data_IF_910923724976
#
_entry.id   IF_910923724976
#
_cell.length_a   1.000
_cell.length_b   1.000
_cell.length_c   1.000
_cell.angle_alpha   90.00
_cell.angle_beta   90.00
_cell.angle_gamma   90.00
#
_symmetry.space_group_name_H-M   'P 1'
#
loop_
_entity.id
_entity.type
_entity.pdbx_description
1 polymer ?
#
# COMPACT_ATOMS: atom_id res chain seq x y z
N UNK A 1 22.93 5.54 0.62
CA UNK A 1 22.10 6.84 1.20
C UNK A 1 21.31 7.24 0.19
N UNK A 2 20.13 6.96 0.17
CA UNK A 2 19.23 7.63 -0.77
C UNK A 2 18.97 9.11 -0.39
N UNK A 3 19.11 10.13 -1.24
CA UNK A 3 18.55 11.43 -1.05
C UNK A 3 17.00 11.44 -0.84
N UNK A 4 17.05 12.13 -0.22
CA UNK A 4 15.66 12.87 0.27
C UNK A 4 15.30 13.53 -1.18
N UNK A 5 13.94 12.72 -0.88
CA UNK A 5 12.99 13.20 -2.68
C UNK A 5 12.03 14.39 -2.60
N UNK A 6 12.13 15.42 -2.17
CA UNK A 6 11.34 16.12 -2.33
C UNK A 6 9.64 15.76 -2.64
N UNK A 7 8.64 16.37 -2.13
CA UNK A 7 7.06 15.88 -2.66
C UNK A 7 7.11 16.42 -4.15
N UNK A 8 7.59 17.58 -4.66
CA UNK A 8 7.92 17.93 -5.94
C UNK A 8 8.63 17.06 -6.57
N UNK A 9 9.81 16.72 -6.43
CA UNK A 9 10.34 15.07 -7.15
C UNK A 9 9.40 13.92 -6.96
N UNK A 10 9.13 13.97 -6.15
CA UNK A 10 7.98 12.83 -6.39
C UNK A 10 6.69 13.26 -7.26
N UNK A 11 6.27 14.19 -7.32
CA UNK A 11 5.49 14.45 -8.19
C UNK A 11 5.58 14.56 -9.80
N UNK A 12 7.15 14.43 -9.67
CA UNK A 12 7.60 15.02 -11.08
C UNK A 12 8.08 13.71 -11.45
N UNK A 13 8.17 12.55 -10.49
CA UNK A 13 8.37 11.13 -10.95
C UNK A 13 7.00 10.99 -11.52
N UNK A 14 5.50 10.93 -10.68
CA UNK A 14 4.15 10.73 -11.27
C UNK A 14 3.96 11.32 -12.50
N UNK A 15 4.45 12.85 -12.83
CA UNK A 15 4.42 13.17 -14.20
C UNK A 15 4.98 12.18 -15.08
N UNK A 16 5.99 11.30 -14.94
CA UNK A 16 6.66 10.89 -15.54
C UNK A 16 6.28 9.40 -15.97
N UNK A 17 5.35 9.10 -14.74
CA UNK A 17 5.05 7.39 -14.50
C UNK A 17 3.72 6.80 -14.68
N UNK A 18 2.99 8.17 -14.87
CA UNK A 18 1.44 8.23 -14.60
C UNK A 18 0.91 9.20 -16.22
N UNK A 19 0.53 8.60 -17.29
CA UNK A 19 0.51 9.62 -18.43
C UNK A 19 -0.73 10.48 -18.16
N UNK A 20 -1.79 9.34 -17.16
CA UNK A 20 -3.56 9.53 -17.24
C UNK A 20 -3.21 11.09 -16.04
N UNK A 21 -2.80 10.80 -14.73
CA UNK A 21 -2.18 11.77 -14.20
C UNK A 21 -2.07 12.70 -14.66
N UNK A 22 -0.78 12.64 -15.56
CA UNK A 22 0.16 13.95 -16.19
C UNK A 22 -0.70 14.88 -17.30
N UNK A 23 -1.89 14.20 -17.80
CA UNK A 23 -2.96 14.67 -18.57
C UNK A 23 -3.73 15.62 -17.49
N UNK A 24 -3.89 15.09 -16.88
CA UNK A 24 -5.03 16.17 -15.26
C UNK A 24 -4.34 17.13 -15.10
N UNK A 25 -2.89 16.95 -15.14
CA UNK A 25 -2.33 17.64 -14.30
C UNK A 25 -2.05 19.16 -15.08
N UNK A 26 -1.70 18.69 -16.29
CA UNK A 26 -1.18 19.60 -17.67
C UNK A 26 -2.88 20.13 -18.11
N UNK A 27 -3.88 19.68 -17.71
CA UNK A 27 -4.78 20.33 -18.32
C UNK A 27 -5.75 21.41 -17.08
N UNK A 28 -4.95 20.85 -15.59
CA UNK A 28 -5.45 22.41 -14.59
C UNK A 28 -4.07 23.39 -15.02
N UNK A 29 -3.12 22.75 -15.14
CA UNK A 29 -1.81 23.80 -15.52
C UNK A 29 -2.63 24.76 -16.78
N UNK A 30 -3.22 24.63 -17.65
CA UNK A 30 -3.49 24.79 -18.65
C UNK A 30 -4.70 26.07 -18.44
N UNK A 31 -5.80 25.62 -17.52
CA UNK A 31 -7.05 26.72 -16.99
C UNK A 31 -6.59 27.15 -16.28
N UNK A 32 -5.44 27.40 -14.95
CA UNK A 32 -5.22 27.87 -13.79
C UNK A 32 -4.03 28.87 -13.71
N UNK A 33 -3.33 28.31 -14.54
CA UNK A 33 -1.80 28.65 -14.64
C UNK A 33 -0.94 27.58 -13.66
N UNK A 34 0.55 27.74 -13.54
CA UNK A 34 1.50 26.61 -12.84
C UNK A 34 2.00 27.78 -11.72
N UNK A 35 1.79 26.80 -10.41
CA UNK A 35 2.03 27.86 -9.04
C UNK A 35 3.44 27.02 -8.64
N UNK A 36 3.85 27.42 -8.09
CA UNK A 36 5.27 26.44 -7.34
C UNK A 36 4.40 25.66 -5.91
N UNK A 37 4.84 24.73 -5.94
CA UNK A 37 4.29 23.55 -5.22
C UNK A 37 2.49 22.75 -5.44
N UNK A 38 2.05 23.42 -6.17
CA UNK A 38 0.79 23.23 -6.83
C UNK A 38 1.03 21.67 -7.02
N UNK A 39 1.64 21.35 -8.09
CA UNK A 39 1.67 19.88 -8.78
C UNK A 39 1.92 18.69 -7.23
N UNK A 40 2.56 19.29 -6.47
CA UNK A 40 2.31 18.58 -5.39
C UNK A 40 1.13 18.23 -4.35
N UNK A 41 0.79 19.27 -4.02
CA UNK A 41 -0.94 19.46 -3.79
C UNK A 41 -1.97 18.25 -4.90
N UNK A 42 -1.91 18.22 -5.99
CA UNK A 42 -2.31 17.64 -7.07
C UNK A 42 -2.23 16.10 -6.65
N UNK A 43 -0.73 16.12 -6.71
CA UNK A 43 -0.28 14.35 -6.32
C UNK A 43 -1.11 13.80 -5.18
N UNK A 44 -0.71 14.78 -4.27
CA UNK A 44 -1.92 14.52 -2.93
C UNK A 44 -3.15 14.43 -2.91
N UNK A 45 -3.82 14.84 -3.67
CA UNK A 45 -5.31 15.31 -4.01
C UNK A 45 -5.50 13.78 -4.38
N UNK A 46 -5.02 13.22 -6.11
CA UNK A 46 -5.02 12.01 -6.86
C UNK A 46 -4.43 10.79 -5.56
N UNK A 47 -3.54 10.83 -5.77
CA UNK A 47 -3.06 9.36 -4.94
C UNK A 47 -3.26 9.57 -3.28
N UNK A 48 -4.13 9.88 -2.43
CA UNK A 48 -4.77 9.64 -1.14
C UNK A 48 -5.13 8.64 -1.23
N UNK A 49 -4.52 7.55 -0.01
CA UNK A 49 -5.28 6.42 0.30
C UNK A 49 -6.29 6.61 1.28
N UNK A 50 -7.60 6.57 0.90
CA UNK A 50 -8.98 6.79 1.50
C UNK A 50 -9.26 5.80 2.67
N UNK A 51 -8.63 4.65 2.47
CA UNK A 51 -8.87 3.72 3.41
C UNK A 51 -7.76 3.24 4.50
N UNK A 52 -6.87 4.12 4.70
CA UNK A 52 -5.76 3.95 5.61
C UNK A 52 -5.81 4.20 7.04
N UNK A 53 -5.52 3.51 7.80
CA UNK A 53 -5.50 3.98 9.18
C UNK A 53 -5.88 4.96 10.21
N UNK A 54 -5.42 6.04 9.32
CA UNK A 54 -4.82 7.33 10.02
C UNK A 54 -5.98 8.43 8.32
N UNK A 55 -6.96 7.49 8.26
CA UNK A 55 -8.10 8.84 7.07
C UNK A 55 -8.47 9.80 7.51
N UNK A 56 -9.00 9.45 8.70
CA UNK A 56 -9.47 10.84 9.57
C UNK A 56 -8.31 12.24 8.97
N UNK A 57 -7.72 11.72 9.72
CA UNK A 57 -6.66 12.63 9.71
C UNK A 57 -6.15 13.17 8.41
N UNK A 58 -5.68 12.28 7.65
CA UNK A 58 -5.31 12.07 6.41
C UNK A 58 -5.96 13.20 4.87
N UNK A 59 -6.94 12.86 5.28
CA UNK A 59 -8.57 13.72 4.71
C UNK A 59 -8.37 14.99 5.14
N UNK A 60 -7.79 15.64 6.57
CA UNK A 60 -7.75 16.79 7.20
C UNK A 60 -6.52 17.29 6.46
N UNK A 61 -5.76 16.74 6.97
CA UNK A 61 -4.48 17.15 5.90
C UNK A 61 -4.15 17.47 4.48
N UNK A 62 -5.20 16.38 3.99
CA UNK A 62 -5.39 17.21 1.98
C UNK A 62 -6.23 18.53 2.11
N UNK A 63 -7.34 18.32 2.51
CA UNK A 63 -8.19 19.43 2.90
C UNK A 63 -7.60 20.81 3.18
N UNK A 64 -6.30 20.32 4.13
CA UNK A 64 -5.73 21.86 4.51
C UNK A 64 -4.85 21.67 3.27
N UNK A 65 -4.22 21.14 2.58
CA UNK A 65 -2.70 21.11 1.50
C UNK A 65 -3.65 22.19 0.24
N UNK A 66 -5.30 21.60 0.29
CA UNK A 66 -5.96 22.31 -1.00
C UNK A 66 -6.24 23.29 -0.59
N UNK A 67 -6.53 23.45 0.75
CA UNK A 67 -6.66 25.63 1.26
C UNK A 67 -5.78 26.64 1.25
N UNK A 68 -4.74 26.01 1.90
CA UNK A 68 -3.54 26.13 1.88
C UNK A 68 -2.88 26.62 0.71
N UNK A 69 -2.77 25.91 -0.41
CA UNK A 69 -2.48 25.65 -1.97
C UNK A 69 -0.99 25.34 -1.77
N UNK A 70 -0.46 24.28 -0.56
CA UNK A 70 1.05 23.85 -0.26
C UNK A 70 0.88 22.23 0.26
N UNK A 71 1.46 21.94 -0.19
CA UNK A 71 1.19 20.07 0.33
C UNK A 71 1.77 19.98 1.69
N UNK A 72 1.11 18.97 2.54
CA UNK A 72 1.28 18.99 4.00
C UNK A 72 2.21 17.10 4.16
N UNK A 73 2.42 17.26 5.30
CA UNK A 73 3.15 15.96 5.56
C UNK A 73 2.43 14.46 5.39
N UNK A 74 2.23 14.23 4.67
CA UNK A 74 1.10 12.85 4.80
C UNK A 74 1.40 11.96 3.22
N UNK A 75 1.77 10.76 3.89
CA UNK A 75 2.15 9.52 3.02
C UNK A 75 0.78 9.28 1.63
N UNK A 76 1.11 9.45 1.14
CA UNK A 76 0.92 8.42 -0.62
C UNK A 76 0.08 7.64 -0.45
N UNK A 77 -0.45 6.99 -1.89
CA UNK A 77 -0.96 5.58 -2.24
C UNK A 77 0.38 4.74 -2.58
N UNK A 78 0.58 3.46 -1.90
CA UNK A 78 1.85 3.06 -2.32
C UNK A 78 2.81 3.42 -1.13
N UNK A 79 3.37 4.55 -0.46
CA UNK A 79 4.07 5.09 0.42
C UNK A 79 3.80 4.47 1.87
N UNK A 80 4.70 4.08 2.32
CA UNK A 80 5.03 3.21 3.68
C UNK A 80 6.05 3.86 4.65
N UNK A 81 5.23 3.49 6.06
CA UNK A 81 6.62 4.54 6.80
C UNK A 81 7.69 3.35 7.31
N UNK A 82 8.89 4.01 7.70
CA UNK A 82 9.78 3.65 8.18
C UNK A 82 9.46 2.03 8.80
N UNK A 83 9.07 2.15 10.01
CA UNK A 83 8.17 1.15 11.11
C UNK A 83 7.96 0.13 10.32
N UNK A 84 6.89 0.47 9.72
CA UNK A 84 5.94 -0.60 8.63
C UNK A 84 6.81 -1.28 7.42
N UNK A 85 7.90 -0.80 7.07
CA UNK A 85 8.66 -1.37 5.70
C UNK A 85 9.28 -2.32 7.00
N UNK A 86 9.79 -2.11 8.03
CA UNK A 86 10.73 -2.82 8.77
C UNK A 86 9.97 -4.34 9.43
N UNK A 87 8.92 -4.13 9.35
CA UNK A 87 8.10 -5.28 9.87
C UNK A 87 7.83 -5.93 8.34
N UNK A 88 7.50 -5.55 7.38
CA UNK A 88 8.14 -6.15 5.62
C UNK A 88 9.31 -6.77 5.62
N UNK A 89 10.19 -6.41 6.11
CA UNK A 89 11.31 -7.02 5.83
C UNK A 89 11.78 -7.98 6.94
N UNK A 90 11.22 -7.91 7.76
CA UNK A 90 11.03 -8.64 8.93
C UNK A 90 10.23 -10.05 8.40
N UNK A 91 9.34 -10.31 7.73
CA UNK A 91 8.90 -10.83 7.38
C UNK A 91 9.63 -11.80 6.34
N UNK A 92 9.97 -11.15 5.28
CA UNK A 92 10.61 -10.82 4.51
C UNK A 92 12.18 -12.06 4.66
N UNK A 93 12.57 -11.58 5.56
CA UNK A 93 13.97 -12.19 6.15
C UNK A 93 13.95 -13.61 7.00
N UNK A 94 12.49 -13.68 7.62
CA UNK A 94 12.29 -14.46 8.48
C UNK A 94 12.03 -15.86 7.34
N UNK A 95 11.14 -15.72 6.38
CA UNK A 95 10.70 -16.60 5.01
C UNK A 95 12.61 -16.96 4.60
N UNK A 96 12.93 -16.24 4.18
CA UNK A 96 14.73 -16.19 3.57
C UNK A 96 15.21 -17.35 4.79
N UNK A 97 15.60 -16.76 5.66
CA UNK A 97 16.05 -17.52 6.99
C UNK A 97 15.72 -18.43 7.38
N UNK A 98 14.53 -19.02 7.25
CA UNK A 98 13.90 -20.47 7.06
C UNK A 98 13.75 -21.13 6.14
N UNK A 99 14.34 -20.65 5.01
CA UNK A 99 14.70 -21.65 3.77
C UNK A 99 16.22 -21.73 3.43
N UNK A 100 17.19 -21.25 5.08
CA UNK A 100 18.39 -21.34 4.77
C UNK A 100 19.33 -20.51 4.01
N UNK A 101 19.02 -19.42 3.33
CA UNK A 101 19.39 -18.51 2.83
C UNK A 101 20.31 -17.43 3.67
N UNK A 102 21.36 -16.78 2.69
CA UNK A 102 21.90 -15.83 3.50
C UNK A 102 20.98 -14.54 3.77
N UNK A 103 21.11 -14.10 4.73
CA UNK A 103 20.33 -12.64 5.05
C UNK A 103 21.20 -11.75 4.74
N UNK A 104 20.32 -10.59 4.50
CA UNK A 104 20.61 -9.26 3.91
C UNK A 104 21.00 -8.40 5.44
N UNK A 105 22.43 -8.11 5.23
CA UNK A 105 22.51 -6.77 6.36
C UNK A 105 21.56 -6.02 6.65
N UNK A 106 20.92 -6.34 7.43
CA UNK A 106 19.15 -5.89 8.05
C UNK A 106 19.29 -4.85 9.58
N UNK A 107 19.49 -3.80 9.45
CA UNK A 107 18.96 -3.58 10.97
C UNK A 107 18.29 -3.30 11.64
N UNK A 108 17.92 -3.31 12.56
CA UNK A 108 17.02 -3.98 13.29
C UNK A 108 15.68 -4.62 13.22
N UNK A 109 15.43 -5.55 12.81
CA UNK A 109 14.54 -6.62 12.66
C UNK A 109 13.31 -6.36 13.87
N UNK A 110 12.35 -6.66 13.80
CA UNK A 110 11.13 -7.00 15.04
C UNK A 110 10.98 -8.94 14.56
N UNK A 111 12.16 -8.77 16.16
CA UNK A 111 12.53 -10.42 16.15
C UNK A 111 11.60 -11.03 16.33
N UNK A 112 10.43 -10.82 16.78
CA UNK A 112 8.81 -11.56 17.37
C UNK A 112 8.12 -11.86 15.86
N UNK A 113 8.67 -11.45 15.42
CA UNK A 113 7.90 -11.53 13.92
C UNK A 113 8.51 -12.48 13.33
N UNK A 114 10.00 -12.38 13.19
CA UNK A 114 11.21 -13.74 12.80
C UNK A 114 10.65 -14.91 13.55
N UNK A 115 10.76 -14.47 14.79
CA UNK A 115 10.39 -15.99 15.74
C UNK A 115 9.57 -16.19 15.36
N UNK A 116 8.56 -15.51 15.04
CA UNK A 116 6.66 -16.49 14.85
C UNK A 116 6.93 -16.94 13.36
N UNK A 117 7.44 -16.46 12.44
CA UNK A 117 7.73 -16.83 11.06
C UNK A 117 8.02 -18.39 11.42
N UNK A 118 9.16 -18.49 11.59
CA UNK A 118 9.78 -19.66 12.14
C UNK A 118 8.83 -20.76 13.06
N UNK A 119 8.60 -20.14 14.27
CA UNK A 119 7.57 -21.21 14.98
C UNK A 119 6.49 -21.74 14.14
N UNK A 120 5.60 -20.71 13.04
CA UNK A 120 4.38 -21.64 12.21
C UNK A 120 4.99 -22.29 11.20
N UNK A 121 5.89 -21.64 10.28
CA UNK A 121 6.73 -22.81 9.31
C UNK A 121 6.80 -24.30 10.25
N UNK A 122 6.89 -24.21 10.79
CA UNK A 122 7.67 -25.52 11.86
C UNK A 122 8.47 -26.12 11.29
N UNK A 123 8.33 -27.64 11.37
CA UNK A 123 9.59 -28.22 10.38
C UNK A 123 9.50 -28.22 9.12
N UNK A 124 10.82 -28.39 8.65
CA UNK A 124 11.52 -28.53 7.23
C UNK A 124 10.39 -29.40 6.44
N UNK A 125 9.70 -29.07 5.14
CA UNK A 125 9.12 -30.02 4.66
C UNK A 125 8.95 -29.51 2.67
N UNK A 126 9.19 -30.33 1.82
CA UNK A 126 9.36 -29.85 0.65
C UNK A 126 8.41 -29.27 0.29
N UNK A 127 6.68 -29.54 0.14
CA UNK A 127 6.17 -28.63 -0.23
C UNK A 127 5.87 -27.18 0.56
N UNK A 128 6.62 -26.95 1.45
CA UNK A 128 6.32 -25.90 2.44
C UNK A 128 7.66 -24.85 1.74
N UNK A 129 9.22 -25.67 1.36
CA UNK A 129 10.11 -24.90 0.58
C UNK A 129 10.03 -24.23 -0.49
N UNK A 130 8.55 -24.92 -1.49
CA UNK A 130 8.18 -24.72 -2.86
C UNK A 130 7.06 -23.32 -2.22
N UNK A 131 5.81 -23.56 -1.26
CA UNK A 131 4.98 -22.60 -1.38
C UNK A 131 5.77 -21.29 -0.38
N UNK A 132 6.80 -21.55 0.59
CA UNK A 132 7.71 -20.14 0.43
C UNK A 132 8.30 -19.38 -0.11
N UNK A 133 8.81 -19.52 -1.14
CA UNK A 133 9.63 -19.79 -1.99
C UNK A 133 8.17 -18.92 -3.11
N UNK A 134 7.02 -19.62 -3.61
CA UNK A 134 5.42 -18.81 -3.85
C UNK A 134 5.74 -17.85 -3.37
N UNK A 135 4.93 -17.56 -1.90
CA UNK A 135 5.05 -16.29 -1.09
C UNK A 135 6.01 -15.25 -1.26
N UNK A 136 6.99 -15.70 -1.55
CA UNK A 136 8.41 -15.18 -1.36
C UNK A 136 8.11 -13.74 -2.77
N UNK A 137 8.21 -14.57 -3.70
CA UNK A 137 7.86 -13.92 -5.29
C UNK A 137 6.14 -13.14 -5.61
N UNK A 138 5.30 -13.56 -4.53
CA UNK A 138 4.55 -12.72 -4.46
C UNK A 138 4.49 -11.39 -3.26
N UNK A 139 5.54 -11.41 -2.21
CA UNK A 139 5.38 -10.83 -1.50
C UNK A 139 6.67 -9.40 -1.96
N UNK A 140 7.84 -9.89 -2.56
CA UNK A 140 8.48 -9.13 -3.30
C UNK A 140 7.75 -8.21 -4.40
N UNK A 141 6.99 -8.82 -5.25
CA UNK A 141 6.41 -8.37 -6.21
C UNK A 141 5.40 -7.24 -5.85
N UNK A 142 4.22 -7.69 -4.74
CA UNK A 142 3.23 -7.21 -4.54
C UNK A 142 3.48 -5.53 -3.96
N UNK A 143 4.84 -5.80 -2.98
CA UNK A 143 4.89 -4.72 -2.08
C UNK A 143 6.08 -4.47 -1.83
N UNK A 144 7.38 -5.04 -2.05
CA UNK A 144 8.61 -4.37 -2.09
C UNK A 144 8.95 -3.24 -3.72
N UNK A 145 8.29 -4.23 -4.75
CA UNK A 145 8.50 -3.29 -5.92
C UNK A 145 7.68 -2.15 -6.03
N UNK A 146 6.23 -2.21 -5.31
CA UNK A 146 5.16 -1.48 -5.61
C UNK A 146 5.31 -0.36 -4.26
N UNK A 147 5.90 -0.66 -3.34
CA UNK A 147 5.93 0.27 -2.13
C UNK A 147 7.29 1.26 -1.79
N UNK A 148 7.04 2.44 -1.52
CA UNK A 148 7.98 3.70 -1.72
C UNK A 148 8.15 3.76 0.25
N UNK A 149 9.10 4.78 0.41
CA UNK A 149 9.28 4.99 1.95
C UNK A 149 8.38 6.43 1.69
N UNK A 150 7.83 6.72 2.69
CA UNK A 150 6.98 8.07 3.04
C UNK A 150 7.83 9.05 3.77
N UNK A 151 8.81 10.16 2.56
CA UNK A 151 8.97 11.30 3.43
C UNK A 151 7.95 12.63 3.56
N UNK A 152 8.89 12.75 5.22
CA UNK A 152 7.58 13.83 5.62
C UNK A 152 7.76 15.23 5.00
N UNK A 153 6.91 16.03 4.84
CA UNK A 153 6.74 17.16 4.21
C UNK A 153 8.07 18.55 4.34
N UNK A 154 8.99 18.21 5.06
CA UNK A 154 10.38 18.67 5.68
C UNK A 154 11.23 17.80 4.91
N UNK A 155 11.11 16.78 4.56
CA UNK A 155 11.45 15.40 4.04
C UNK A 155 12.80 15.05 5.13
N UNK A 156 12.70 15.60 6.75
CA UNK A 156 12.98 14.83 7.63
C UNK A 156 12.22 12.86 7.14
N UNK A 157 12.85 12.45 7.10
CA UNK A 157 12.75 10.89 7.24
C UNK A 157 12.24 11.02 8.99
N UNK A 158 11.36 10.63 9.64
CA UNK A 158 10.99 10.84 10.83
C UNK A 158 12.44 10.83 12.22
N UNK A 159 12.85 11.52 12.44
CA UNK A 159 13.81 11.61 13.39
C UNK A 159 14.11 10.10 14.20
N UNK A 160 14.95 9.20 13.64
CA UNK A 160 15.10 7.94 13.95
C UNK A 160 14.72 6.78 13.37
N UNK A 161 14.21 6.86 11.98
CA UNK A 161 14.31 5.78 10.91
C UNK A 161 15.43 5.37 10.52
N UNK A 162 15.32 4.03 10.47
CA UNK A 162 16.56 3.12 10.05
C UNK A 162 16.44 3.41 7.97
N UNK A 163 17.68 3.03 7.72
CA UNK A 163 17.42 2.76 6.46
C UNK A 163 16.85 1.21 6.16
N UNK A 164 15.87 1.25 5.37
CA UNK A 164 15.45 -0.20 4.74
C UNK A 164 16.60 -0.97 4.21
N UNK A 165 16.33 -2.27 3.73
CA UNK A 165 17.24 -3.28 2.66
C UNK A 165 16.70 -2.83 1.53
N UNK A 166 17.81 -2.80 0.34
CA UNK A 166 17.16 -2.46 -0.82
C UNK A 166 16.27 -3.69 -1.52
N UNK A 167 15.47 -3.31 -2.19
CA UNK A 167 14.67 -4.93 -2.77
C UNK A 167 15.69 -5.85 -3.83
N UNK A 168 16.69 -5.20 -4.17
CA UNK A 168 18.03 -5.66 -4.93
C UNK A 168 18.73 -6.59 -4.11
N UNK A 169 18.47 -6.68 -2.90
CA UNK A 169 19.10 -8.00 -1.36
C UNK A 169 18.36 -8.52 -1.57
N UNK A 170 17.02 -8.87 -1.95
CA UNK A 170 16.35 -9.98 -1.91
C UNK A 170 16.53 -10.80 -3.04
N UNK A 171 17.58 -11.49 -3.08
CA UNK A 171 17.78 -13.01 -4.03
C UNK A 171 17.27 -14.15 -3.79
N UNK A 172 16.82 -14.99 -5.04
CA UNK A 172 16.69 -16.46 -4.10
C UNK A 172 18.44 -16.96 -4.45
N UNK A 173 18.80 -18.47 -4.11
CA UNK A 173 19.81 -19.04 -3.80
C UNK A 173 20.29 -19.06 -5.37
N UNK A 174 20.30 -19.21 -6.44
CA UNK A 174 20.86 -18.67 -7.60
C UNK A 174 21.11 -17.30 -8.10
N UNK A 175 20.49 -16.26 -7.29
CA UNK A 175 21.08 -15.08 -7.54
C UNK A 175 19.92 -14.12 -8.49
N UNK A 176 18.98 -14.95 -8.33
CA UNK A 176 18.00 -13.97 -9.63
C UNK A 176 17.31 -13.86 -8.74
N UNK A 177 16.07 -12.66 -9.05
CA UNK A 177 14.86 -11.82 -8.45
C UNK A 177 14.22 -13.24 -7.89
N UNK A 178 13.19 -12.34 -6.71
CA UNK A 178 11.77 -13.56 -6.52
C UNK A 178 11.04 -12.50 -7.25
N UNK A 179 10.22 -13.03 -8.39
CA UNK A 179 9.20 -12.74 -8.99
C UNK A 179 8.43 -13.77 -9.28
N UNK A 180 7.17 -13.26 -9.53
CA UNK A 180 6.07 -14.14 -10.43
C UNK A 180 5.95 -13.68 -11.53
N UNK A 181 7.37 -13.10 -12.25
CA UNK A 181 6.87 -13.14 -14.05
C UNK A 181 7.92 -13.95 -14.59
N UNK A 182 8.62 -14.75 -13.31
CA UNK A 182 9.52 -15.96 -13.88
C UNK A 182 8.46 -17.46 -13.76
N UNK A 183 7.81 -17.39 -14.84
CA UNK A 183 6.56 -18.34 -15.26
C UNK A 183 7.48 -19.78 -15.01
N UNK A 184 8.44 -20.27 -15.66
CA UNK A 184 8.98 -21.59 -15.37
C UNK A 184 9.23 -21.70 -14.06
N UNK A 185 10.15 -20.78 -13.25
CA UNK A 185 10.11 -20.88 -11.58
C UNK A 185 8.70 -21.09 -11.43
N UNK A 186 7.96 -20.16 -11.42
CA UNK A 186 6.50 -20.18 -10.65
C UNK A 186 6.03 -21.89 -10.95
N UNK A 187 5.52 -21.73 -12.17
CA UNK A 187 5.44 -23.27 -12.36
C UNK A 187 5.82 -24.47 -12.21
N UNK A 188 7.10 -24.38 -11.81
CA UNK A 188 7.95 -25.04 -11.41
C UNK A 188 7.37 -25.62 -9.76
N UNK A 189 7.30 -24.43 -9.31
CA UNK A 189 7.51 -24.51 -7.89
C UNK A 189 5.96 -24.55 -7.51
N UNK A 190 4.80 -24.63 -8.15
CA UNK A 190 3.58 -25.01 -8.13
C UNK A 190 3.93 -26.49 -8.14
N UNK A 191 4.63 -27.17 -9.31
CA UNK A 191 4.43 -28.52 -9.24
C UNK A 191 4.97 -29.46 -8.38
N UNK A 192 6.08 -29.14 -7.94
CA UNK A 192 6.50 -29.32 -6.64
C UNK A 192 5.87 -29.47 -5.02
N UNK A 193 4.85 -27.81 -5.13
CA UNK A 193 4.45 -28.15 -4.03
C UNK A 193 2.88 -29.42 -3.83
N UNK A 194 2.49 -29.34 -5.54
CA UNK A 194 1.38 -30.25 -5.30
C UNK A 194 1.65 -31.57 -5.54
N UNK A 195 2.94 -32.05 -6.21
CA UNK A 195 3.18 -33.89 -5.82
C UNK A 195 3.28 -34.16 -3.85
N UNK A 196 3.38 -33.16 -3.19
CA UNK A 196 3.08 -33.54 -1.93
C UNK A 196 1.74 -33.44 -0.88
N UNK A 197 0.46 -33.23 -1.44
CA UNK A 197 -0.74 -33.60 -1.15
C UNK A 197 -1.10 -34.27 -1.44
N UNK A 198 -2.20 -34.63 -0.84
CA UNK A 198 -2.94 -36.07 -0.72
C UNK A 198 -3.83 -35.72 -2.18
N UNK A 199 -4.37 -34.60 -2.20
CA UNK A 199 -5.80 -34.39 -2.68
C UNK A 199 -5.03 -32.72 -3.64
N UNK A 200 -4.96 -32.91 -5.19
CA UNK A 200 -5.13 -31.82 -5.85
C UNK A 200 -5.74 -30.52 -5.54
N UNK A 201 -6.94 -30.86 -5.42
CA UNK A 201 -8.09 -29.61 -4.66
C UNK A 201 -7.55 -28.83 -3.34
N UNK A 202 -6.69 -29.56 -2.62
CA UNK A 202 -6.58 -28.92 -1.18
C UNK A 202 -4.93 -28.30 -2.30
N UNK A 203 -4.29 -28.71 -2.56
CA UNK A 203 -2.71 -28.18 -2.92
C UNK A 203 -3.53 -26.52 -3.58
N UNK A 204 -3.79 -26.96 -4.78
CA UNK A 204 -4.71 -25.82 -5.44
C UNK A 204 -5.30 -24.36 -4.62
N UNK A 205 -6.16 -25.09 -3.78
CA UNK A 205 -6.32 -23.75 -2.63
C UNK A 205 -5.72 -23.58 -1.62
N UNK A 206 -4.74 -24.18 -1.36
CA UNK A 206 -3.65 -23.35 -0.85
C UNK A 206 -2.80 -22.63 -1.53
N UNK A 207 -2.36 -22.76 -2.56
CA UNK A 207 -1.21 -22.09 -3.65
C UNK A 207 -2.03 -20.86 -4.03
N UNK A 208 -3.52 -21.17 -4.14
CA UNK A 208 -4.17 -19.59 -4.87
C UNK A 208 -4.44 -19.28 -3.17
N UNK A 209 -4.44 -19.80 -1.99
CA UNK A 209 -4.80 -18.83 -1.50
C UNK A 209 -2.93 -17.75 -0.93
N UNK A 210 -1.99 -18.93 -0.78
CA UNK A 210 -0.86 -18.13 -1.02
C UNK A 210 -0.83 -16.82 -1.47
N UNK A 211 -1.03 -17.21 -3.17
CA UNK A 211 -0.47 -16.21 -4.08
C UNK A 211 -1.20 -15.21 -4.21
N UNK A 212 -2.75 -14.91 -3.65
CA UNK A 212 -3.69 -14.40 -3.28
C UNK A 212 -3.39 -13.04 -2.96
N UNK A 213 -3.53 -11.72 -3.55
CA UNK A 213 -2.45 -10.58 -3.40
C UNK A 213 -3.24 -9.90 -1.60
N UNK A 214 -1.93 -9.85 -1.36
CA UNK A 214 -2.60 -9.27 0.27
C UNK A 214 -3.15 -7.45 0.46
N UNK A 215 -4.47 -7.82 0.04
CA UNK A 215 -5.14 -6.58 0.10
C UNK A 215 -4.38 -5.08 0.88
N UNK A 216 -3.99 -3.90 0.29
CA UNK A 216 -3.54 -2.75 0.74
C UNK A 216 -4.23 -2.32 1.76
N UNK A 217 -3.74 -0.85 2.59
CA UNK A 217 -2.71 -0.86 3.60
C UNK A 217 -2.95 -0.83 4.77
N UNK A 218 -3.72 -1.11 5.27
CA UNK A 218 -3.84 -1.29 6.89
C UNK A 218 -2.85 -2.00 7.67
N UNK A 219 -1.71 -1.53 7.83
CA UNK A 219 -0.70 -2.57 8.18
C UNK A 219 -1.33 -4.00 9.43
N UNK A 220 -2.71 -3.64 10.36
CA UNK A 220 -3.43 -4.96 10.96
C UNK A 220 -3.86 -6.02 10.31
N UNK A 221 -4.30 -5.38 9.37
CA UNK A 221 -4.58 -6.45 8.43
C UNK A 221 -3.74 -7.41 7.47
N UNK A 222 -3.08 -6.35 7.00
CA UNK A 222 -1.62 -7.29 6.34
C UNK A 222 -0.84 -8.49 6.75
N UNK A 223 -0.89 -7.54 8.35
CA UNK A 223 0.47 -9.02 8.75
C UNK A 223 -0.55 -10.17 9.31
N UNK A 224 -2.07 -9.74 9.52
CA UNK A 224 -2.64 -10.89 10.09
C UNK A 224 -3.05 -11.90 8.40
N UNK A 225 -2.78 -11.17 7.54
CA UNK A 225 -3.15 -11.71 5.99
C UNK A 225 -1.34 -12.68 5.64
N UNK A 226 -0.61 -11.77 6.02
CA UNK A 226 0.76 -12.87 6.38
C UNK A 226 0.54 -14.20 7.49
N UNK A 227 0.09 -13.65 8.45
CA UNK A 227 0.15 -14.79 9.59
C UNK A 227 -0.48 -15.94 9.19
N UNK A 228 -1.65 -15.60 8.43
CA UNK A 228 -2.59 -16.55 8.00
C UNK A 228 -1.78 -17.82 6.82
N UNK A 229 -1.47 -16.95 6.13
CA UNK A 229 -0.82 -17.26 4.92
C UNK A 229 0.68 -18.40 5.41
N UNK A 230 1.76 -17.99 5.93
CA UNK A 230 2.40 -18.64 6.44
C UNK A 230 2.06 -20.05 7.93
N UNK A 231 0.84 -19.68 8.79
CA UNK A 231 0.58 -20.16 9.17
C UNK A 231 -0.20 -21.79 8.77
N UNK A 232 -0.84 -21.05 7.64
CA UNK A 232 -1.35 -22.37 6.38
C UNK A 232 -0.40 -23.41 5.37
N UNK A 233 1.03 -22.52 5.32
CA UNK A 233 2.41 -23.33 4.93
C UNK A 233 2.39 -23.87 5.66
N UNK A 234 2.80 -23.70 7.08
CA UNK A 234 3.30 -24.74 8.20
C UNK A 234 2.32 -25.79 8.79
N UNK A 235 0.94 -25.65 8.08
CA UNK A 235 -0.16 -27.00 8.62
C UNK A 235 -0.53 -27.45 6.90
N UNK A 236 0.24 -27.38 6.41
CA UNK A 236 -0.18 -27.70 4.50
C UNK A 236 -1.73 -27.79 4.10
N UNK A 237 -2.16 -26.96 4.56
CA UNK A 237 -3.65 -26.66 4.27
C UNK A 237 -3.99 -25.20 4.42
N UNK A 238 -5.06 -24.54 3.57
CA UNK A 238 -5.37 -23.46 3.70
C UNK A 238 -6.66 -23.37 4.85
N UNK A 239 -5.98 -22.20 5.70
CA UNK A 239 -6.86 -22.49 7.26
C UNK A 239 -7.92 -20.73 6.79
N UNK A 240 -8.43 -20.69 6.20
CA UNK A 240 -9.21 -19.51 5.46
C UNK A 240 -8.58 -17.88 5.50
N UNK A 241 -9.75 -17.16 5.61
CA UNK A 241 -9.26 -15.44 5.25
C UNK A 241 -9.19 -14.77 6.68
N UNK A 242 -9.08 -13.84 6.72
CA UNK A 242 -9.62 -12.62 8.06
C UNK A 242 -11.47 -13.48 8.52
N UNK A 243 -11.07 -13.12 9.97
CA UNK A 243 -12.72 -13.62 10.38
C UNK A 243 -13.69 -12.25 9.73
N UNK A 244 -14.71 -12.58 9.21
CA UNK A 244 -15.51 -11.74 8.99
C UNK A 244 -15.65 -10.27 9.85
N UNK A 245 -15.66 -9.10 8.88
CA UNK A 245 -15.32 -7.58 9.63
C UNK A 245 -16.59 -7.44 11.03
N UNK A 246 -16.18 -7.08 12.33
CA UNK A 246 -16.60 -6.79 13.14
C UNK A 246 -17.67 -5.84 13.37
N UNK A 247 -18.04 -5.11 12.25
CA UNK A 247 -18.75 -4.05 11.79
C UNK A 247 -17.82 -2.59 12.03
N UNK A 248 -17.16 -2.91 12.54
CA UNK A 248 -16.27 -1.52 12.06
C UNK A 248 -16.21 -0.52 10.83
N UNK A 249 -16.00 -1.38 10.11
CA UNK A 249 -16.18 -1.09 7.88
C UNK A 249 -17.96 -0.14 8.07
N UNK A 250 -18.67 -0.60 9.18
CA UNK A 250 -19.82 0.01 9.03
C UNK A 250 -19.67 1.53 9.82
N UNK A 251 -19.54 1.70 10.56
CA UNK A 251 -18.32 2.98 11.13
C UNK A 251 -18.04 3.97 10.04
N UNK A 252 -17.01 3.10 9.03
CA UNK A 252 -16.19 3.69 8.46
C UNK A 252 -17.29 3.90 7.23
N UNK A 253 -18.20 3.17 6.49
CA UNK A 253 -18.79 3.58 5.32
C UNK A 253 -19.53 4.48 5.38
N UNK A 254 -20.05 5.28 6.72
CA UNK A 254 -20.75 6.32 7.28
C UNK A 254 -20.20 7.65 6.87
N UNK A 255 -18.87 7.46 7.61
CA UNK A 255 -18.49 8.90 7.81
C UNK A 255 -17.98 9.08 6.54
N UNK A 256 -17.32 8.14 5.89
CA UNK A 256 -17.21 8.03 4.35
C UNK A 256 -17.79 8.91 3.24
N UNK A 257 -18.97 8.17 3.29
CA UNK A 257 -20.36 9.12 2.64
C UNK A 257 -20.75 10.40 3.06
N UNK A 258 -20.61 10.75 4.60
CA UNK A 258 -20.67 11.52 4.82
C UNK A 258 -19.79 12.87 4.45
N UNK A 259 -18.59 12.00 4.54
CA UNK A 259 -17.57 13.21 3.82
C UNK A 259 -17.86 13.29 2.29
N UNK A 260 -17.80 12.37 1.90
CA UNK A 260 -17.73 12.49 0.24
C UNK A 260 -19.37 13.13 -0.13
N UNK A 261 -20.33 13.23 0.80
CA UNK A 261 -21.39 14.22 0.77
C UNK A 261 -21.29 15.45 1.03
N UNK A 262 -20.11 15.81 2.12
CA UNK A 262 -19.93 17.42 2.42
C UNK A 262 -18.67 18.05 1.22
N UNK A 263 -18.44 17.21 0.89
CA UNK A 263 -16.77 17.87 -0.36
C UNK A 263 -17.59 17.92 -1.62
N UNK A 264 -18.58 17.31 -2.09
CA UNK A 264 -19.79 17.88 -2.83
C UNK A 264 -20.40 18.76 -2.57
N UNK A 265 -20.87 18.85 -1.40
CA UNK A 265 -21.96 20.30 -1.54
C UNK A 265 -21.09 21.51 -1.44
N UNK A 266 -19.57 21.16 -0.97
CA UNK A 266 -18.52 22.21 -0.75
C UNK A 266 -18.44 22.72 -2.18
N UNK A 267 -18.08 22.08 -3.20
CA UNK A 267 -18.35 21.88 -4.78
C UNK A 267 -19.41 23.16 -5.45
N UNK A 268 -20.33 22.35 -5.25
CA UNK A 268 -21.73 22.78 -5.64
C UNK A 268 -22.16 24.31 -4.58
N UNK A 269 -21.32 24.82 -3.30
CA UNK A 269 -21.84 25.79 -2.80
C UNK A 269 -22.86 25.40 -1.76
N UNK A 270 -23.47 24.41 -1.98
CA UNK A 270 -24.21 23.82 -0.60
C UNK A 270 -24.04 24.15 0.70
N UNK A 271 -25.16 24.61 1.61
CA UNK A 271 -24.23 24.72 3.31
C UNK A 271 -24.68 23.04 3.49
N UNK A 272 -23.55 22.61 4.05
CA UNK A 272 -23.39 21.35 4.92
C UNK A 272 -23.79 21.47 6.45
N UNK A 273 -24.75 20.61 6.73
CA UNK A 273 -25.60 20.52 7.74
C UNK A 273 -25.09 20.13 8.79
N UNK A 274 -23.70 19.74 8.99
CA UNK A 274 -22.76 18.25 9.52
C UNK A 274 -22.11 18.72 10.03
N UNK A 275 -21.34 18.18 11.11
CA UNK A 275 -19.78 18.62 11.99
C UNK A 275 -19.03 18.42 10.80
N UNK A 276 -18.56 17.18 10.30
CA UNK A 276 -17.50 17.08 9.06
C UNK A 276 -17.60 18.34 8.16
N UNK A 277 -18.88 18.52 7.51
CA UNK A 277 -19.17 19.55 6.51
C UNK A 277 -18.20 20.95 7.32
N UNK A 278 -18.72 21.42 8.00
CA UNK A 278 -17.98 22.63 8.90
C UNK A 278 -16.57 22.45 8.81
N UNK A 279 -16.28 21.24 9.10
CA UNK A 279 -14.65 20.84 9.40
C UNK A 279 -14.07 20.69 7.99
N UNK A 280 -14.54 20.50 7.29
CA UNK A 280 -13.75 20.09 6.09
C UNK A 280 -13.81 21.45 5.08
N UNK A 281 -14.92 22.37 5.51
CA UNK A 281 -14.96 23.80 4.77
C UNK A 281 -14.39 24.55 5.40
N UNK A 282 -13.87 24.72 6.54
CA UNK A 282 -12.61 25.90 7.30
C UNK A 282 -11.64 25.16 6.85
N UNK A 283 -10.85 23.95 6.75
CA UNK A 283 -9.74 23.86 5.87
C UNK A 283 -9.96 23.94 4.51
N UNK A 284 -10.54 23.76 3.53
CA UNK A 284 -10.65 24.01 2.46
C UNK A 284 -10.55 25.88 2.25
N UNK A 285 -11.37 26.58 2.74
CA UNK A 285 -11.24 28.08 2.87
C UNK A 285 -12.43 28.40 1.96
N UNK A 286 -12.43 29.10 1.13
CA UNK A 286 -13.32 29.84 0.31
C UNK A 286 -13.29 29.26 -1.05
N UNK A 287 -14.50 28.63 -1.77
CA UNK A 287 -14.56 27.87 -2.85
C UNK A 287 -14.01 28.30 -4.05
N UNK A 288 -12.78 28.89 -4.40
CA UNK A 288 -12.34 29.72 -5.54
C UNK A 288 -12.24 28.34 -6.71
N UNK A 289 -12.83 28.84 -7.93
CA UNK A 289 -12.91 28.11 -9.25
C UNK A 289 -11.64 27.10 -9.12
N UNK A 290 -10.79 27.48 -9.13
CA UNK A 290 -9.27 26.31 -9.04
C UNK A 290 -9.80 25.48 -7.87
N UNK A 291 -9.75 25.92 -6.68
CA UNK A 291 -10.20 24.77 -5.21
C UNK A 291 -10.98 23.74 -5.78
N UNK A 292 -12.28 24.20 -6.28
CA UNK A 292 -13.21 23.51 -6.87
C UNK A 292 -12.61 21.89 -7.81
N UNK A 293 -11.75 22.24 -8.83
CA UNK A 293 -11.49 21.84 -9.73
C UNK A 293 -10.69 20.77 -9.05
N UNK A 294 -9.71 21.02 -8.51
CA UNK A 294 -8.90 19.97 -7.32
C UNK A 294 -9.85 19.41 -6.51
N UNK A 295 -10.32 19.68 -6.04
CA UNK A 295 -11.34 18.65 -5.22
C UNK A 295 -12.11 17.79 -6.19
N UNK A 296 -12.95 18.51 -6.97
CA UNK A 296 -13.50 17.41 -8.15
C UNK A 296 -12.72 16.43 -8.83
N UNK A 297 -11.77 16.74 -9.50
CA UNK A 297 -11.17 16.14 -10.53
C UNK A 297 -9.86 15.31 -10.11
N UNK A 298 -9.59 15.66 -8.67
CA UNK A 298 -8.09 15.22 -8.15
C UNK A 298 -8.47 14.32 -6.80
N UNK A 299 -9.25 14.86 -6.35
CA UNK A 299 -9.77 14.29 -4.83
C UNK A 299 -11.11 12.82 -4.89
N UNK A 300 -12.10 13.66 -5.35
CA UNK A 300 -13.55 12.95 -5.45
C UNK A 300 -13.24 11.86 -6.47
N UNK A 301 -12.00 12.00 -7.49
CA UNK A 301 -11.98 11.14 -8.96
C UNK A 301 -10.80 10.08 -8.71
N UNK A 302 -11.16 8.86 -8.79
CA UNK A 302 -9.94 7.73 -9.17
C UNK A 302 -8.76 8.11 -9.25
N UNK A 303 -7.46 7.69 -8.96
CA UNK A 303 -6.50 7.97 -9.16
C UNK A 303 -6.38 7.36 -10.27
N UNK A 304 -5.30 7.76 -11.09
CA UNK A 304 -4.78 7.31 -12.30
C UNK A 304 -4.28 6.43 -13.08
N UNK A 305 -3.49 5.71 -12.15
CA UNK A 305 -2.60 4.75 -11.77
C UNK A 305 -2.52 3.67 -11.42
N UNK A 306 -2.11 2.52 -11.33
CA UNK A 306 -2.20 0.98 -11.56
C UNK A 306 -2.70 -0.40 -10.31
N UNK A 307 -2.83 0.19 -8.97
CA UNK A 307 -3.31 -0.70 -7.92
C UNK A 307 -4.78 -0.56 -6.94
N UNK A 308 -4.99 0.90 -7.34
CA UNK A 308 -6.02 1.09 -6.19
C UNK A 308 -7.72 0.85 -7.09
N UNK A 309 -7.51 0.47 -8.09
CA UNK A 309 -8.39 0.09 -9.35
C UNK A 309 -9.71 -1.08 -8.76
N UNK A 310 -9.55 -1.67 -7.42
CA UNK A 310 -10.28 -1.90 -6.41
C UNK A 310 -11.41 -0.84 -5.69
N UNK A 311 -11.31 0.24 -6.32
CA UNK A 311 -12.92 1.02 -6.07
C UNK A 311 -13.56 0.56 -7.03
N UNK A 312 -13.70 -0.45 -8.39
CA UNK A 312 -14.30 -0.63 -9.45
C UNK A 312 -14.93 -2.04 -9.16
N UNK A 313 -14.64 -2.85 -8.39
CA UNK A 313 -15.38 -4.39 -8.12
C UNK A 313 -16.95 -4.52 -7.39
N UNK A 314 -17.03 -3.53 -6.51
CA UNK A 314 -18.22 -3.54 -5.75
C UNK A 314 -18.45 -2.32 -4.51
N UNK A 315 -19.09 -1.33 -5.35
CA UNK A 315 -19.70 0.19 -4.36
C UNK A 315 -21.35 -1.11 -4.97
N UNK A 316 -21.52 -2.17 -4.62
CA UNK A 316 -22.55 -3.28 -5.07
C UNK A 316 -22.14 -4.26 -6.00
#
# INVERSE_FOLDING_TARGET
MRAHVPLSDFADAMMHADDAFAAKVRAHETRFGHADGMRAVLAQAAYNCWYHVEYRANLREICRAIGEGKPTSLALCGQVTAVRRAAMDAYLVGLRAWLGHDLPPTPELDSDIVTRVRKWLGEDHPAKRALVELLLCALVDQIVSGSHVSVLADGSQAPGETPCPNSSSYLRADGARYTLSDGEFVSSRKTDAERHFPSEADAEALIAGVLSESQPPCMHRYTRYLDIKIASIGALRWRGGLPADDGSKARWEAFWRDAEEALRGWVDGAAGPTDIASELYALLGEPTEERRAVVQEFLLEPPPGTAFWGWLAGRR
#
